data_IF_160962062141
#
_entry.id   IF_160962062141
#
_cell.length_a   1.000
_cell.length_b   1.000
_cell.length_c   1.000
_cell.angle_alpha   90.00
_cell.angle_beta   90.00
_cell.angle_gamma   90.00
#
_symmetry.space_group_name_H-M   'P 1'
#
loop_
_entity.id
_entity.type
_entity.pdbx_description
1 polymer ?
#
# COMPACT_ATOMS: atom_id res chain seq x y z
N UNK A 1 -8.28 0.43 -7.84
CA UNK A 1 -7.82 0.14 -6.08
C UNK A 1 -8.23 -0.91 -5.54
N UNK A 2 -7.42 -1.70 -4.45
CA UNK A 2 -8.01 -3.00 -4.17
C UNK A 2 -7.66 -2.52 -2.78
N UNK A 3 -8.14 -3.84 -2.27
CA UNK A 3 -7.48 -4.00 -0.56
C UNK A 3 -7.33 -5.73 -0.39
N UNK A 4 -7.91 -6.15 1.18
CA UNK A 4 -7.97 -7.42 1.26
C UNK A 4 -6.72 -8.36 1.47
N UNK A 5 -5.93 -8.70 0.28
CA UNK A 5 -4.78 -8.79 0.42
C UNK A 5 -3.67 -8.85 1.46
N UNK A 6 -3.79 -7.61 1.50
CA UNK A 6 -2.71 -7.35 3.08
C UNK A 6 -1.32 -6.98 2.20
N UNK A 7 -1.35 -6.89 0.70
CA UNK A 7 -0.18 -6.21 -0.08
C UNK A 7 -0.18 -5.24 -0.18
N UNK A 8 1.23 -4.43 -0.62
CA UNK A 8 1.39 -3.26 -1.63
C UNK A 8 1.85 -3.98 -2.73
N UNK A 9 1.08 -3.64 -3.61
CA UNK A 9 1.11 -4.19 -5.42
C UNK A 9 0.97 -2.73 -6.19
N UNK A 10 1.89 -2.87 -7.15
CA UNK A 10 1.46 -2.32 -8.66
C UNK A 10 1.60 -3.35 -9.87
N UNK A 11 0.57 -3.06 -10.56
CA UNK A 11 0.55 -3.83 -11.68
C UNK A 11 0.05 -2.80 -12.92
N UNK A 12 0.80 -2.92 -13.96
CA UNK A 12 0.37 -2.59 -15.30
C UNK A 12 -0.04 -2.66 -15.90
N UNK A 13 -1.47 -2.70 -16.59
CA UNK A 13 -1.97 -4.02 -18.14
C UNK A 13 -2.89 -3.19 -18.06
N UNK A 14 -2.93 -3.51 -20.27
CA UNK A 14 -3.64 -2.89 -20.39
C UNK A 14 -3.87 -1.32 -20.67
N UNK A 15 -2.93 -0.64 -20.44
CA UNK A 15 -2.95 0.92 -20.14
C UNK A 15 -3.86 1.34 -18.91
N UNK A 16 -3.90 0.49 -17.91
CA UNK A 16 -4.68 0.59 -16.71
C UNK A 16 -3.82 0.11 -15.34
N UNK A 17 -3.50 0.91 -14.11
CA UNK A 17 -2.92 0.70 -13.51
C UNK A 17 -3.73 0.23 -12.39
N UNK A 18 -3.56 -1.27 -11.55
CA UNK A 18 -4.15 -1.70 -10.37
C UNK A 18 -3.36 -1.44 -9.64
N UNK A 19 -3.79 -0.74 -8.22
CA UNK A 19 -2.96 -0.68 -6.92
C UNK A 19 -3.80 -1.35 -5.77
N UNK A 20 -2.86 -2.40 -4.73
CA UNK A 20 -3.13 -2.59 -3.56
C UNK A 20 -2.63 -1.49 -2.29
N UNK A 21 -3.26 -1.47 -1.75
CA UNK A 21 -2.99 -0.26 -0.46
C UNK A 21 -2.11 -0.95 0.56
N UNK A 22 -1.45 -1.91 0.33
CA UNK A 22 -1.15 -2.60 1.70
C UNK A 22 -2.19 -2.94 2.93
N UNK A 23 -1.62 -3.04 4.10
CA UNK A 23 -2.45 -3.00 5.39
C UNK A 23 -1.91 -1.83 6.41
N UNK A 24 -3.04 -1.10 6.54
CA UNK A 24 -2.62 0.02 7.89
C UNK A 24 -2.13 -0.68 9.11
N UNK A 25 -2.80 -2.05 9.18
CA UNK A 25 -2.41 -2.62 10.39
C UNK A 25 -1.93 -3.75 10.30
N UNK A 26 -0.46 -3.87 9.12
CA UNK A 26 0.53 -5.27 8.80
C UNK A 26 -0.37 -6.52 8.89
N UNK A 27 0.25 -7.93 9.73
CA UNK A 27 -0.60 -8.76 10.15
C UNK A 27 -1.35 -8.42 11.13
N UNK A 28 -2.46 -7.88 10.95
CA UNK A 28 -2.84 -7.07 12.32
C UNK A 28 -2.04 -7.00 13.85
N UNK A 29 -1.06 -6.36 13.45
CA UNK A 29 0.26 -5.67 13.59
C UNK A 29 1.20 -6.31 14.56
N UNK A 30 0.86 -7.78 15.04
CA UNK A 30 2.72 -9.15 14.59
C UNK A 30 3.51 -8.72 13.87
N UNK A 31 3.43 -7.24 13.18
CA UNK A 31 4.59 -6.92 11.90
C UNK A 31 4.29 -7.40 10.95
N UNK A 32 5.01 -7.38 9.99
CA UNK A 32 4.91 -7.03 8.20
C UNK A 32 4.39 -8.23 7.60
N UNK A 33 3.26 -8.19 6.61
CA UNK A 33 2.79 -8.99 5.80
C UNK A 33 3.48 -8.82 4.13
N UNK A 34 4.43 -10.57 4.33
CA UNK A 34 4.98 -10.51 2.88
C UNK A 34 5.57 -9.29 2.51
N UNK A 35 6.41 -8.94 3.76
CA UNK A 35 7.55 -7.83 4.11
C UNK A 35 7.48 -6.15 3.51
N UNK A 36 5.72 -6.41 3.35
CA UNK A 36 4.48 -4.67 3.48
C UNK A 36 4.61 -4.50 5.28
N UNK A 37 5.72 -3.35 5.46
CA UNK A 37 5.59 -2.73 6.78
C UNK A 37 4.08 -2.31 6.68
N UNK A 38 2.98 -2.21 8.04
CA UNK A 38 2.12 -1.55 8.76
C UNK A 38 2.04 0.52 8.31
N UNK A 39 1.00 0.67 6.93
CA UNK A 39 0.93 1.44 6.65
C UNK A 39 0.17 1.86 5.66
N UNK A 40 0.30 3.32 5.00
CA UNK A 40 -0.89 3.35 3.80
C UNK A 40 -0.36 3.91 2.47
N UNK A 41 -1.29 3.57 1.31
CA UNK A 41 -0.92 4.14 0.38
C UNK A 41 -1.42 5.40 0.01
N UNK A 42 -1.03 6.37 -0.49
CA UNK A 42 -1.25 7.95 -0.77
C UNK A 42 -1.27 7.69 -2.53
N UNK A 43 -2.30 8.13 -2.51
CA UNK A 43 -2.67 8.63 -4.46
C UNK A 43 -2.85 9.78 -4.56
N UNK A 44 -2.04 11.16 -5.18
CA UNK A 44 -2.40 11.86 -5.36
C UNK A 44 -2.56 12.15 -6.87
N UNK A 45 -3.31 12.64 -7.25
CA UNK A 45 -4.09 13.09 -8.90
C UNK A 45 -3.85 14.54 -9.06
N UNK A 46 -3.33 14.37 -10.19
CA UNK A 46 -2.87 16.08 -10.78
C UNK A 46 -4.21 15.78 -11.84
N UNK A 47 -4.32 17.08 -12.31
CA UNK A 47 -5.23 18.06 -12.95
C UNK A 47 -5.46 17.23 -14.86
N UNK A 48 -3.45 17.17 -15.38
CA UNK A 48 -3.66 16.58 -16.44
C UNK A 48 -3.75 15.29 -16.57
N UNK A 49 -4.03 14.72 -15.49
CA UNK A 49 -4.64 13.09 -15.83
C UNK A 49 -3.19 12.27 -15.35
N UNK A 50 -2.49 12.62 -14.35
CA UNK A 50 -1.30 11.69 -14.26
C UNK A 50 -2.12 11.79 -13.03
N UNK A 51 -1.51 10.32 -11.87
CA UNK A 51 -1.58 10.56 -10.57
C UNK A 51 -0.23 10.04 -9.83
N UNK A 52 0.53 10.46 -8.79
CA UNK A 52 1.90 9.63 -7.92
C UNK A 52 1.32 8.64 -7.15
N UNK A 53 2.11 7.92 -6.08
CA UNK A 53 1.83 7.40 -5.14
C UNK A 53 2.92 6.96 -4.16
N UNK A 54 2.37 7.43 -3.20
CA UNK A 54 3.76 6.96 -2.09
C UNK A 54 3.08 6.27 -0.61
N UNK A 55 3.78 5.37 0.00
CA UNK A 55 3.83 4.47 0.85
C UNK A 55 4.04 5.15 1.96
N UNK A 56 3.43 5.24 3.03
CA UNK A 56 3.73 5.71 4.29
C UNK A 56 3.63 4.43 5.51
N UNK A 57 4.89 4.22 5.72
CA UNK A 57 4.69 3.29 7.00
C UNK A 57 4.58 4.04 8.53
N UNK A 58 4.32 3.42 9.65
CA UNK A 58 4.19 3.79 11.27
C UNK A 58 5.82 3.81 11.47
N UNK A 59 6.89 2.99 11.06
CA UNK A 59 7.81 2.59 11.74
C UNK A 59 7.51 1.56 13.00
N UNK A 60 6.41 0.61 12.88
CA UNK A 60 5.64 -0.43 13.75
C UNK A 60 6.93 -0.85 14.30
N UNK A 61 7.21 -1.59 15.70
CA UNK A 61 7.80 -2.41 16.00
C UNK A 61 6.94 -3.54 17.40
N UNK A 62 6.78 -4.28 16.42
CA UNK A 62 6.43 -5.68 17.34
C UNK A 62 7.01 -6.20 18.77
N UNK A 63 6.69 -5.86 19.92
CA UNK A 63 6.98 -5.93 20.97
C UNK A 63 6.19 -7.62 21.50
N UNK A 64 7.34 -8.19 21.85
CA UNK A 64 7.09 -9.74 22.09
C UNK A 64 6.83 -9.80 23.35
#
# INVERSE_FOLDING_TARGET
LSGHGHLLERIEFDGTTYLQGGAVCGMWWKGPVFDNPEGFLVVTCHSDGTFATEYHDYGWKVIG
#
